data_IF_342434160334
#
_entry.id   IF_342434160334
#
_cell.length_a   1.000
_cell.length_b   1.000
_cell.length_c   1.000
_cell.angle_alpha   90.00
_cell.angle_beta   90.00
_cell.angle_gamma   90.00
#
_symmetry.space_group_name_H-M   'P 1'
#
loop_
_entity.id
_entity.type
_entity.pdbx_description
1 polymer ?
#
# COMPACT_ATOMS: atom_id res chain seq x y z
N UNK A 1 -33.01 24.36 -3.18
CA UNK A 1 -32.97 24.78 -1.94
C UNK A 1 -33.02 26.10 -1.98
N UNK A 2 -33.07 27.08 -1.20
CA UNK A 2 -33.36 28.55 -1.64
C UNK A 2 -32.41 29.21 -2.45
N UNK A 3 -31.41 28.71 -2.37
CA UNK A 3 -30.07 29.06 -2.83
C UNK A 3 -29.43 27.93 -3.34
N UNK A 4 -28.62 28.01 -4.80
CA UNK A 4 -27.90 27.22 -5.23
C UNK A 4 -26.61 27.35 -5.36
N UNK A 5 -25.67 26.55 -5.54
CA UNK A 5 -23.99 27.27 -5.83
C UNK A 5 -23.89 26.67 -7.33
N UNK A 6 -23.28 27.89 -7.95
CA UNK A 6 -22.82 27.98 -8.87
C UNK A 6 -21.45 28.11 -8.97
N UNK A 7 -20.97 27.56 -9.94
CA UNK A 7 -19.42 27.33 -10.70
C UNK A 7 -19.26 28.14 -11.82
N UNK A 8 -17.92 28.91 -11.65
CA UNK A 8 -17.22 29.32 -12.92
C UNK A 8 -15.86 29.25 -13.62
N UNK A 9 -16.07 28.77 -14.31
CA UNK A 9 -14.87 28.08 -15.12
C UNK A 9 -14.37 29.08 -16.18
N UNK A 10 -12.85 29.54 -15.88
CA UNK A 10 -12.40 30.52 -16.66
C UNK A 10 -12.78 30.26 -18.21
N UNK A 11 -12.74 31.03 -19.00
CA UNK A 11 -13.09 30.97 -20.94
C UNK A 11 -11.90 30.07 -21.23
N UNK A 12 -10.79 30.57 -20.79
CA UNK A 12 -9.30 29.96 -21.51
C UNK A 12 -8.41 29.47 -20.18
N UNK A 13 -7.90 28.64 -20.10
CA UNK A 13 -7.01 28.01 -19.27
C UNK A 13 -5.58 27.41 -19.77
N UNK A 14 -4.48 27.84 -19.59
CA UNK A 14 -3.34 27.63 -20.71
C UNK A 14 -2.48 26.86 -19.59
N UNK A 15 -1.73 26.30 -19.88
CA UNK A 15 -0.12 25.52 -19.58
C UNK A 15 0.92 25.97 -20.58
N UNK A 16 1.18 27.47 -20.24
CA UNK A 16 2.19 28.05 -21.11
C UNK A 16 1.47 28.31 -22.32
N UNK A 17 1.89 28.23 -23.47
CA UNK A 17 1.49 28.03 -25.01
C UNK A 17 0.59 27.17 -24.91
N UNK A 18 0.01 26.05 -23.91
CA UNK A 18 -0.95 24.90 -24.61
C UNK A 18 -2.64 25.50 -24.13
N UNK A 19 -3.70 25.36 -24.30
CA UNK A 19 -4.84 25.34 -24.04
C UNK A 19 -5.23 24.27 -23.33
N UNK A 20 -5.92 24.13 -22.06
CA UNK A 20 -6.41 23.01 -21.33
C UNK A 20 -7.76 22.41 -21.81
N UNK A 21 -7.59 21.24 -22.12
CA UNK A 21 -9.28 20.43 -22.52
C UNK A 21 -10.14 20.84 -21.34
N UNK A 22 -11.66 20.64 -21.65
CA UNK A 22 -12.37 21.12 -20.43
C UNK A 22 -12.27 19.54 -19.17
N UNK A 23 -11.72 18.38 -20.17
CA UNK A 23 -11.54 16.90 -18.89
C UNK A 23 -10.32 16.96 -18.29
N UNK A 24 -9.50 18.08 -18.20
CA UNK A 24 -8.38 18.68 -17.64
C UNK A 24 -8.50 19.61 -17.32
N UNK A 25 -9.00 20.64 -17.29
CA UNK A 25 -9.62 22.22 -16.44
C UNK A 25 -10.27 21.12 -15.15
N UNK A 26 -11.50 19.99 -15.66
CA UNK A 26 -12.42 19.79 -14.58
C UNK A 26 -11.71 18.52 -13.11
N UNK A 27 -9.97 18.57 -14.00
CA UNK A 27 -9.09 17.74 -12.71
C UNK A 27 -8.65 18.80 -11.81
N UNK A 28 -8.53 19.66 -12.22
CA UNK A 28 -7.79 21.03 -10.86
C UNK A 28 -8.62 20.99 -9.78
N UNK A 29 -8.58 20.02 -9.12
CA UNK A 29 -9.57 20.36 -7.60
C UNK A 29 -8.95 20.98 -6.30
N UNK A 30 -7.76 21.74 -6.51
CA UNK A 30 -7.31 22.52 -5.61
C UNK A 30 -7.56 23.88 -5.61
N UNK A 31 -9.03 23.73 -4.54
CA UNK A 31 -9.84 25.25 -4.41
C UNK A 31 -8.93 25.51 -3.21
N UNK A 32 -8.30 26.54 -2.67
CA UNK A 32 -7.95 27.65 -1.96
C UNK A 32 -9.77 28.35 -1.78
N UNK A 33 -10.02 28.64 0.01
CA UNK A 33 -10.88 29.95 -0.05
C UNK A 33 -10.12 31.19 -0.20
N UNK A 34 -11.19 31.75 -1.06
CA UNK A 34 -10.85 33.12 -1.33
C UNK A 34 -11.44 34.23 0.12
N UNK A 35 -10.22 34.97 0.28
CA UNK A 35 -10.27 35.89 1.46
C UNK A 35 -11.44 37.21 0.48
N UNK A 36 -12.79 37.44 1.21
CA UNK A 36 -13.61 38.20 0.44
C UNK A 36 -13.03 39.77 1.14
N UNK A 37 -12.51 39.44 2.23
CA UNK A 37 -12.04 41.31 2.39
C UNK A 37 -11.04 41.19 1.70
N UNK A 38 -9.94 40.62 0.83
CA UNK A 38 -9.55 41.79 -0.34
C UNK A 38 -9.96 41.78 -1.54
N UNK A 39 -11.27 41.69 -1.40
CA UNK A 39 -12.37 41.84 -2.89
C UNK A 39 -12.45 43.62 -2.53
N UNK A 40 -12.18 44.40 -2.38
CA UNK A 40 -12.48 45.36 -2.05
C UNK A 40 -12.71 46.29 -3.06
N UNK A 41 -13.91 46.45 -3.66
CA UNK A 41 -15.44 47.12 -4.36
C UNK A 41 -16.43 46.29 -4.22
N UNK A 42 -16.75 45.59 -3.23
CA UNK A 42 -18.37 44.94 -3.20
C UNK A 42 -19.24 45.96 -2.89
N UNK A 43 -19.96 46.62 -4.11
CA UNK A 43 -20.67 47.61 -3.18
C UNK A 43 -21.93 47.01 -2.58
N UNK A 44 -22.62 48.49 -1.75
CA UNK A 44 -23.12 47.57 -0.56
C UNK A 44 -24.04 46.63 -0.29
N UNK A 45 -24.15 45.53 -0.11
CA UNK A 45 -24.81 44.57 0.50
C UNK A 45 -25.30 45.25 1.73
N UNK A 46 -26.45 45.34 1.73
CA UNK A 46 -27.11 45.85 2.83
C UNK A 46 -26.61 44.74 3.70
N UNK A 47 -26.73 44.67 5.56
CA UNK A 47 -26.62 43.78 6.27
C UNK A 47 -25.64 42.74 6.56
N UNK A 48 -24.54 42.86 5.27
CA UNK A 48 -23.67 41.71 5.39
C UNK A 48 -22.48 42.10 6.49
N UNK A 49 -21.62 41.15 7.02
CA UNK A 49 -21.23 41.62 8.02
C UNK A 49 -19.55 40.48 7.17
N UNK A 50 -18.38 41.14 7.10
CA UNK A 50 -17.81 40.50 6.23
C UNK A 50 -16.50 39.93 7.19
N UNK A 51 -17.04 38.66 7.73
CA UNK A 51 -15.92 37.66 8.30
C UNK A 51 -14.81 37.22 8.04
N UNK A 52 -13.96 37.77 7.43
CA UNK A 52 -12.20 37.30 6.92
C UNK A 52 -12.48 37.21 5.15
N UNK A 53 -13.03 35.58 5.31
CA UNK A 53 -13.02 34.81 4.64
C UNK A 53 -14.87 34.23 3.86
N UNK A 54 -15.51 34.69 4.61
CA UNK A 54 -17.07 34.69 4.26
C UNK A 54 -17.41 35.82 4.54
N UNK A 55 -18.99 35.74 3.44
CA UNK A 55 -19.91 37.43 4.53
C UNK A 55 -21.05 36.68 4.99
N UNK A 56 -21.23 37.37 5.48
CA UNK A 56 -22.41 36.56 6.84
C UNK A 56 -23.29 37.65 6.47
N UNK A 57 -24.95 37.29 6.71
CA UNK A 57 -25.91 37.90 6.56
C UNK A 57 -26.64 37.78 7.61
N UNK A 58 -27.17 38.33 8.91
CA UNK A 58 -27.77 37.91 10.06
C UNK A 58 -27.00 38.68 11.35
N UNK A 59 -28.08 38.36 12.60
CA UNK A 59 -27.71 39.65 13.72
C UNK A 59 -26.22 39.40 14.36
N UNK A 60 -25.84 38.33 14.44
CA UNK A 60 -24.44 37.03 15.05
C UNK A 60 -23.95 36.07 14.75
N UNK A 61 -22.75 36.12 13.82
CA UNK A 61 -22.29 35.02 13.33
C UNK A 61 -21.84 33.99 14.04
N UNK A 62 -21.58 34.31 15.34
CA UNK A 62 -21.75 33.61 16.75
C UNK A 62 -22.42 32.78 16.94
N UNK A 63 -23.65 33.46 16.38
CA UNK A 63 -25.32 32.51 17.49
C UNK A 63 -26.01 32.19 16.14
N UNK A 64 -25.59 31.67 15.34
CA UNK A 64 -26.61 31.52 13.78
C UNK A 64 -28.30 31.16 14.28
N UNK A 65 -29.06 32.14 13.14
CA UNK A 65 -29.92 31.63 13.31
C UNK A 65 -30.98 30.71 12.33
N UNK A 66 -32.13 30.83 12.54
CA UNK A 66 -32.81 30.27 11.03
C UNK A 66 -33.15 31.18 10.06
N UNK A 67 -32.28 31.75 9.48
CA UNK A 67 -32.65 32.91 8.53
C UNK A 67 -31.71 32.81 7.72
N UNK A 68 -30.40 33.63 8.77
CA UNK A 68 -29.22 33.45 8.52
C UNK A 68 -28.40 33.57 7.18
N UNK A 69 -27.54 33.17 6.81
CA UNK A 69 -27.00 33.48 5.11
C UNK A 69 -25.28 33.83 5.86
N UNK A 70 -24.62 32.44 5.30
CA UNK A 70 -22.63 32.50 5.04
C UNK A 70 -22.77 32.01 3.43
N UNK A 71 -21.71 33.30 2.53
CA UNK A 71 -21.06 32.78 1.57
C UNK A 71 -19.63 32.52 1.75
N UNK A 72 -19.64 31.62 0.84
CA UNK A 72 -18.14 31.44 1.30
C UNK A 72 -17.65 31.46 -0.31
N UNK A 73 -16.54 32.16 -1.34
CA UNK A 73 -15.91 31.66 -2.23
C UNK A 73 -14.89 30.94 -2.43
N UNK A 74 -14.92 30.33 -3.52
CA UNK A 74 -13.53 28.99 -3.68
C UNK A 74 -12.77 29.06 -4.76
N UNK A 75 -11.65 29.84 -4.77
CA UNK A 75 -11.20 29.79 -5.82
C UNK A 75 -9.85 28.30 -6.53
N UNK A 76 -9.30 28.49 -7.71
CA UNK A 76 -8.77 27.68 -8.01
C UNK A 76 -7.47 28.13 -8.68
N UNK A 77 -6.25 28.84 -8.24
CA UNK A 77 -5.44 29.78 -8.24
C UNK A 77 -4.37 29.26 -9.50
N UNK A 78 -3.78 29.83 -10.49
CA UNK A 78 -2.60 29.62 -11.29
C UNK A 78 -1.19 28.90 -10.50
N UNK A 79 -1.66 27.72 -10.63
CA UNK A 79 -0.43 26.85 -9.69
C UNK A 79 0.10 25.73 -11.08
N UNK A 80 1.33 25.09 -10.44
CA UNK A 80 2.28 24.62 -11.43
C UNK A 80 1.16 22.96 -11.34
N UNK A 81 1.04 22.35 -12.34
CA UNK A 81 0.63 21.25 -12.93
C UNK A 81 1.64 20.47 -14.12
N UNK A 82 1.51 19.06 -13.36
CA UNK A 82 2.45 17.81 -14.45
C UNK A 82 1.05 17.15 -15.24
N UNK A 83 0.87 17.05 -16.87
CA UNK A 83 0.10 16.62 -17.31
C UNK A 83 0.69 15.41 -18.65
N UNK A 84 -0.39 14.53 -18.72
CA UNK A 84 0.00 12.84 -19.47
C UNK A 84 -1.11 12.79 -19.83
N UNK A 85 -1.27 13.37 -21.33
CA UNK A 85 -2.21 13.41 -22.59
C UNK A 85 -1.65 13.53 -24.07
N UNK A 86 -2.78 13.66 -24.80
CA UNK A 86 -2.56 13.41 -26.09
C UNK A 86 -2.06 14.60 -26.78
N UNK A 87 -1.37 15.38 -26.90
CA UNK A 87 -0.62 16.44 -27.74
C UNK A 87 -1.40 16.93 -29.55
N UNK A 88 -2.76 17.49 -29.23
CA UNK A 88 -3.12 17.53 -30.69
C UNK A 88 -3.13 19.45 -30.77
N UNK A 89 -1.95 19.54 -31.72
CA UNK A 89 -1.88 20.71 -32.05
C UNK A 89 -1.69 21.93 -31.07
N UNK A 90 -2.51 22.79 -30.43
CA UNK A 90 -2.03 23.57 -28.71
C UNK A 90 -2.90 22.79 -27.52
N UNK A 91 -3.69 21.86 -28.13
CA UNK A 91 -4.20 21.52 -26.82
C UNK A 91 -3.95 20.10 -26.64
N UNK A 92 -4.91 19.60 -25.40
CA UNK A 92 -4.38 18.19 -25.38
C UNK A 92 -6.19 17.45 -25.16
N UNK A 93 -5.88 15.99 -26.03
CA UNK A 93 -6.41 14.98 -25.96
C UNK A 93 -6.45 14.04 -25.37
N UNK A 94 -7.72 13.23 -24.87
CA UNK A 94 -7.11 11.91 -24.49
C UNK A 94 -6.68 10.94 -25.04
N UNK A 95 -5.55 10.00 -24.44
CA UNK A 95 -4.71 9.35 -25.50
C UNK A 95 -5.13 8.10 -25.60
N UNK A 96 -5.64 7.50 -26.54
CA UNK A 96 -6.36 6.07 -26.28
C UNK A 96 -5.02 5.18 -26.80
N UNK A 97 -5.57 4.29 -25.38
CA UNK A 97 -4.63 3.22 -25.15
C UNK A 97 -4.79 1.75 -25.74
N UNK A 98 -3.34 1.00 -26.04
CA UNK A 98 -3.92 0.17 -26.92
C UNK A 98 -4.25 -1.49 -25.68
N UNK A 99 -4.32 -1.26 -24.97
CA UNK A 99 -4.87 -2.19 -23.14
C UNK A 99 -6.68 -1.65 -23.39
N UNK A 100 -6.96 -0.97 -24.51
CA UNK A 100 -8.13 0.15 -23.82
C UNK A 100 -8.19 1.29 -23.15
N UNK A 101 -9.17 1.85 -22.75
CA UNK A 101 -9.72 2.77 -21.85
C UNK A 101 -8.36 4.32 -22.12
N UNK A 102 -8.84 5.91 -22.22
CA UNK A 102 -8.08 6.85 -22.21
C UNK A 102 -6.91 7.17 -21.43
N UNK A 103 -5.91 7.76 -21.54
CA UNK A 103 -4.87 8.29 -20.76
C UNK A 103 -5.01 10.13 -20.98
N UNK A 104 -5.78 10.66 -19.91
CA UNK A 104 -6.10 12.27 -19.75
C UNK A 104 -5.98 12.46 -17.96
N UNK A 105 -4.51 12.66 -17.56
CA UNK A 105 -3.62 12.29 -16.70
C UNK A 105 -3.34 14.37 -15.83
N UNK A 106 -4.02 14.66 -15.17
CA UNK A 106 -3.27 15.84 -14.49
C UNK A 106 -3.03 15.06 -12.77
N UNK A 107 -1.70 16.09 -12.83
CA UNK A 107 -1.31 15.87 -11.22
C UNK A 107 -0.90 17.26 -10.53
N UNK A 108 -0.80 17.59 -9.46
CA UNK A 108 -0.59 19.33 -8.79
C UNK A 108 0.93 19.19 -8.65
N UNK A 109 1.73 20.16 -8.77
CA UNK A 109 2.98 20.55 -8.41
C UNK A 109 3.97 19.31 -10.02
N UNK A 110 5.14 19.64 -9.62
CA UNK A 110 6.14 19.28 -10.75
C UNK A 110 6.04 17.29 -10.21
N UNK A 111 5.94 16.55 -11.15
CA UNK A 111 5.51 15.20 -10.78
C UNK A 111 6.19 14.62 -11.81
N UNK A 112 6.75 13.71 -11.92
CA UNK A 112 7.75 12.68 -13.12
C UNK A 112 6.51 12.01 -13.81
N UNK A 113 6.26 12.16 -15.49
CA UNK A 113 5.58 11.15 -16.22
C UNK A 113 5.72 9.42 -15.92
N UNK A 114 6.92 9.16 -15.17
CA UNK A 114 6.84 7.50 -14.51
C UNK A 114 6.60 7.52 -13.51
N UNK A 115 6.33 8.48 -12.66
CA UNK A 115 5.85 8.15 -11.47
C UNK A 115 3.99 8.32 -11.54
N UNK A 116 3.89 9.30 -12.56
CA UNK A 116 2.19 9.45 -13.07
C UNK A 116 1.64 8.02 -13.67
N UNK A 117 2.36 7.48 -14.31
CA UNK A 117 1.60 5.83 -14.37
C UNK A 117 1.89 5.05 -13.55
N UNK A 118 2.96 5.01 -12.75
CA UNK A 118 3.20 4.26 -11.44
C UNK A 118 1.70 4.78 -10.72
N UNK A 119 1.65 5.65 -9.79
CA UNK A 119 0.37 6.00 -9.48
C UNK A 119 -0.77 5.66 -10.13
N UNK A 120 -1.33 6.10 -11.11
CA UNK A 120 -2.18 5.49 -12.00
C UNK A 120 -2.86 4.22 -12.29
N UNK A 121 -1.16 2.74 -11.85
CA UNK A 121 -1.50 2.04 -12.33
C UNK A 121 -1.58 1.19 -10.42
N UNK A 122 -1.21 1.66 -9.94
CA UNK A 122 -0.69 1.35 -8.22
C UNK A 122 -2.51 1.77 -7.59
N UNK A 123 -3.41 2.97 -8.21
CA UNK A 123 -4.64 2.76 -8.08
C UNK A 123 -5.75 1.52 -8.75
N UNK A 124 -5.17 1.29 -9.81
CA UNK A 124 -6.24 0.11 -10.40
C UNK A 124 -6.41 -1.29 -10.11
N UNK A 125 -4.39 -1.13 -9.61
CA UNK A 125 -4.08 -2.42 -8.33
C UNK A 125 -5.40 -2.58 -7.44
N UNK A 126 -5.33 -1.74 -6.75
CA UNK A 126 -5.81 -1.64 -5.27
C UNK A 126 -7.14 -1.93 -5.44
N UNK A 127 -8.08 -1.29 -6.40
CA UNK A 127 -9.27 -1.48 -6.55
C UNK A 127 -9.45 -2.89 -6.76
N UNK A 128 -8.51 -3.58 -7.53
CA UNK A 128 -9.09 -4.86 -8.31
C UNK A 128 -8.60 -5.62 -7.47
N UNK A 129 -7.72 -5.46 -6.20
CA UNK A 129 -7.59 -6.22 -4.65
C UNK A 129 -9.21 -6.49 -4.19
N UNK A 130 -9.51 -5.24 -3.49
CA UNK A 130 -10.92 -4.70 -3.02
C UNK A 130 -11.91 -5.68 -3.64
N UNK A 131 -12.22 -5.58 -5.25
CA UNK A 131 -13.27 -6.32 -5.39
C UNK A 131 -12.63 -7.68 -5.85
N UNK A 132 -11.80 -8.44 -5.34
CA UNK A 132 -11.66 -9.47 -5.49
C UNK A 132 -11.77 -10.34 -3.63
N UNK A 133 -11.14 -9.65 -3.10
CA UNK A 133 -11.32 -9.34 -1.91
C UNK A 133 -13.05 -9.58 -1.56
N UNK A 134 -13.77 -8.35 -1.63
CA UNK A 134 -15.31 -8.32 -1.58
C UNK A 134 -16.05 -9.87 -2.17
N UNK A 135 -15.38 -10.37 -3.67
CA UNK A 135 -16.02 -11.02 -3.98
C UNK A 135 -16.09 -12.46 -3.51
N UNK A 136 -14.86 -12.74 -3.06
CA UNK A 136 -14.15 -13.86 -2.15
C UNK A 136 -15.32 -14.30 -0.94
N UNK A 137 -15.43 -13.03 -0.27
CA UNK A 137 -16.02 -13.13 1.42
C UNK A 137 -17.53 -12.77 0.81
N UNK A 138 -18.25 -12.31 0.24
CA UNK A 138 -19.61 -12.66 -0.72
C UNK A 138 -19.52 -14.07 -1.07
N UNK A 139 -18.79 -14.82 -1.63
CA UNK A 139 -18.96 -16.22 -1.71
C UNK A 139 -18.97 -17.46 -0.95
N UNK A 140 -18.37 -17.01 0.31
CA UNK A 140 -17.60 -17.76 1.47
C UNK A 140 -19.04 -17.62 2.36
N UNK A 141 -19.44 -16.42 2.63
CA UNK A 141 -21.10 -15.76 3.07
C UNK A 141 -22.34 -16.71 2.37
N UNK A 142 -22.42 -16.90 1.40
CA UNK A 142 -22.98 -17.29 0.09
C UNK A 142 -23.15 -19.04 0.20
N UNK A 143 -22.22 -19.39 0.46
CA UNK A 143 -21.64 -20.58 0.62
C UNK A 143 -22.12 -20.98 1.98
N UNK A 144 -21.74 -20.54 3.38
CA UNK A 144 -22.19 -20.65 4.94
C UNK A 144 -24.00 -20.48 4.68
N UNK A 145 -24.44 -19.85 3.81
CA UNK A 145 -25.64 -19.95 4.48
C UNK A 145 -26.23 -20.86 3.27
N UNK A 146 -25.71 -21.60 2.60
CA UNK A 146 -26.00 -22.32 2.08
C UNK A 146 -25.90 -24.19 2.73
N UNK A 147 -24.73 -23.94 3.37
CA UNK A 147 -24.90 -24.91 4.16
C UNK A 147 -25.11 -24.87 6.24
N UNK A 148 -26.08 -23.38 5.81
CA UNK A 148 -26.65 -23.41 7.21
C UNK A 148 -27.54 -24.28 8.18
N UNK A 149 -28.33 -25.24 6.89
CA UNK A 149 -29.75 -25.79 7.67
C UNK A 149 -28.53 -27.35 7.76
N UNK A 150 -27.89 -27.53 7.42
CA UNK A 150 -27.27 -28.96 7.88
C UNK A 150 -26.06 -28.33 9.50
N UNK A 151 -25.80 -27.19 9.70
CA UNK A 151 -25.30 -27.02 11.07
C UNK A 151 -26.38 -26.90 12.19
N UNK A 152 -27.70 -26.44 11.49
CA UNK A 152 -29.11 -26.48 12.65
C UNK A 152 -29.72 -27.84 13.15
N UNK A 153 -29.44 -28.51 12.01
CA UNK A 153 -29.61 -29.84 12.37
C UNK A 153 -28.54 -30.93 13.36
N UNK A 154 -27.20 -30.02 13.05
CA UNK A 154 -26.19 -30.59 14.24
C UNK A 154 -26.41 -30.29 15.67
N UNK A 155 -26.89 -29.07 15.92
CA UNK A 155 -27.44 -28.32 17.31
C UNK A 155 -28.75 -29.26 17.67
N UNK A 156 -29.29 -30.36 17.12
CA UNK A 156 -30.34 -31.57 18.17
C UNK A 156 -29.53 -32.37 18.80
N UNK A 157 -28.01 -32.11 18.58
CA UNK A 157 -26.83 -33.40 19.08
C UNK A 157 -26.49 -32.78 20.29
N UNK A 158 -26.17 -32.42 21.57
CA UNK A 158 -25.39 -31.95 22.37
C UNK A 158 -24.05 -32.22 22.34
N UNK A 159 -22.94 -31.31 22.21
CA UNK A 159 -21.40 -31.51 21.76
C UNK A 159 -21.59 -31.25 20.16
N UNK A 160 -22.17 -31.44 19.20
CA UNK A 160 -22.14 -31.65 17.72
C UNK A 160 -22.52 -30.57 17.26
N UNK A 161 -23.26 -29.35 17.65
CA UNK A 161 -23.47 -28.33 16.84
C UNK A 161 -22.19 -27.25 16.85
N UNK A 162 -21.51 -27.32 18.12
CA UNK A 162 -20.26 -26.36 17.78
C UNK A 162 -19.33 -27.24 16.64
N UNK A 163 -19.47 -28.32 16.40
CA UNK A 163 -18.58 -28.73 15.69
C UNK A 163 -19.11 -28.84 13.91
N UNK A 164 -20.22 -29.13 14.07
CA UNK A 164 -20.78 -29.04 12.91
C UNK A 164 -20.41 -27.43 12.09
N UNK A 165 -20.83 -26.31 13.46
CA UNK A 165 -20.66 -25.16 12.79
C UNK A 165 -19.27 -24.89 12.21
N UNK A 166 -18.47 -25.17 13.08
CA UNK A 166 -16.81 -25.13 12.64
C UNK A 166 -16.40 -25.65 11.76
N UNK A 167 -17.08 -26.55 11.15
CA UNK A 167 -17.35 -27.94 9.72
C UNK A 167 -17.52 -27.36 8.74
N UNK A 168 -18.60 -26.98 8.77
CA UNK A 168 -19.02 -26.11 7.67
C UNK A 168 -18.99 -24.54 7.20
N UNK A 169 -18.12 -23.97 7.96
CA UNK A 169 -17.62 -23.21 8.04
C UNK A 169 -16.02 -23.47 7.10
N UNK A 170 -15.06 -24.82 7.37
CA UNK A 170 -14.11 -24.66 6.66
C UNK A 170 -14.42 -25.16 5.42
N UNK A 171 -15.74 -26.07 5.73
CA UNK A 171 -16.01 -26.35 4.08
C UNK A 171 -16.38 -25.95 3.12
N UNK A 172 -17.27 -24.25 4.14
CA UNK A 172 -17.60 -23.20 3.42
C UNK A 172 -16.07 -22.83 2.27
N UNK A 173 -15.33 -22.21 3.34
CA UNK A 173 -13.99 -22.25 2.53
C UNK A 173 -13.18 -22.94 1.26
N UNK A 174 -13.70 -23.94 1.65
CA UNK A 174 -12.75 -25.14 0.75
C UNK A 174 -13.67 -25.14 -0.14
N UNK A 175 -14.98 -24.82 -0.51
CA UNK A 175 -15.58 -24.92 -1.85
C UNK A 175 -15.20 -23.25 -2.34
N UNK A 176 -15.27 -22.37 -1.74
CA UNK A 176 -15.40 -21.28 -1.82
C UNK A 176 -13.84 -21.04 -2.84
N UNK A 177 -12.90 -20.76 -2.21
CA UNK A 177 -11.68 -20.75 -2.65
C UNK A 177 -11.27 -20.92 -4.24
N UNK A 178 -11.89 -22.68 -4.18
CA UNK A 178 -11.43 -22.82 -5.68
C UNK A 178 -12.31 -22.23 -7.17
N UNK A 179 -14.14 -22.07 -6.49
CA UNK A 179 -14.39 -21.33 -7.53
C UNK A 179 -14.30 -19.58 -7.25
N UNK A 180 -13.90 -19.00 -6.55
CA UNK A 180 -13.20 -17.39 -6.81
C UNK A 180 -12.01 -17.74 -7.46
N UNK A 181 -10.85 -18.52 -7.51
CA UNK A 181 -9.91 -18.19 -8.55
C UNK A 181 -10.41 -18.94 -9.90
N UNK A 182 -11.70 -19.77 -10.15
CA UNK A 182 -12.11 -20.01 -11.03
C UNK A 182 -12.60 -18.36 -11.93
N UNK A 183 -13.05 -18.08 -11.02
CA UNK A 183 -13.65 -16.94 -11.40
C UNK A 183 -12.94 -15.43 -11.84
N UNK A 184 -12.10 -15.70 -11.08
CA UNK A 184 -10.84 -14.77 -11.22
C UNK A 184 -10.42 -15.26 -12.79
N UNK A 185 -9.73 -16.46 -13.15
CA UNK A 185 -9.33 -16.88 -13.70
C UNK A 185 -9.96 -16.30 -15.45
N UNK A 186 -11.52 -16.84 -15.13
CA UNK A 186 -12.16 -16.39 -16.48
C UNK A 186 -12.10 -14.89 -16.67
N UNK A 187 -12.23 -14.46 -15.66
CA UNK A 187 -12.62 -13.00 -15.82
C UNK A 187 -10.98 -11.97 -16.41
N UNK A 188 -10.22 -12.75 -16.24
CA UNK A 188 -8.72 -12.16 -16.71
C UNK A 188 -8.83 -12.81 -18.42
N UNK A 189 -8.91 -14.14 -18.23
CA UNK A 189 -9.45 -14.22 -19.68
C UNK A 189 -9.53 -13.17 -20.86
N UNK A 190 -10.40 -12.30 -20.60
CA UNK A 190 -11.08 -11.21 -21.17
C UNK A 190 -10.13 -10.15 -21.79
N UNK A 191 -9.47 -9.46 -20.22
CA UNK A 191 -8.30 -8.91 -20.20
C UNK A 191 -6.85 -9.02 -20.38
N UNK A 192 -6.49 -10.16 -20.22
CA UNK A 192 -5.12 -10.10 -20.46
C UNK A 192 -5.27 -12.41 -20.30
N UNK A 193 -5.06 -12.87 -21.62
CA UNK A 193 -6.19 -14.07 -21.70
C UNK A 193 -4.68 -14.25 -21.28
N UNK A 194 -3.40 -14.20 -21.91
CA UNK A 194 -2.21 -15.14 -21.30
C UNK A 194 -2.14 -15.64 -19.63
N UNK A 195 -2.56 -14.66 -19.09
CA UNK A 195 -2.95 -14.30 -17.21
C UNK A 195 -3.93 -15.58 -16.83
N UNK A 196 -5.24 -15.18 -17.58
CA UNK A 196 -5.87 -16.19 -17.78
C UNK A 196 -5.92 -17.82 -17.84
N UNK A 197 -5.67 -18.07 -19.13
CA UNK A 197 -4.96 -19.37 -19.21
C UNK A 197 -4.03 -20.09 -18.76
N UNK A 198 -2.97 -19.74 -17.71
CA UNK A 198 -1.86 -19.70 -16.93
C UNK A 198 -2.71 -20.20 -15.71
N UNK A 199 -3.76 -19.62 -15.36
CA UNK A 199 -4.82 -19.55 -14.07
C UNK A 199 -5.32 -20.88 -14.13
N UNK A 200 -6.32 -20.70 -15.29
CA UNK A 200 -7.32 -21.87 -15.15
C UNK A 200 -6.22 -23.15 -15.38
N UNK A 201 -5.08 -23.47 -16.34
CA UNK A 201 -4.22 -24.51 -16.25
C UNK A 201 -3.44 -24.86 -14.96
N UNK A 202 -3.51 -23.96 -13.84
CA UNK A 202 -2.64 -24.07 -12.56
C UNK A 202 -3.96 -24.85 -11.81
N UNK A 203 -5.60 -24.15 -12.00
CA UNK A 203 -6.17 -24.80 -10.98
C UNK A 203 -7.14 -26.31 -11.75
N UNK A 204 -7.00 -26.83 -12.58
CA UNK A 204 -7.10 -27.84 -13.18
C UNK A 204 -5.80 -28.93 -12.99
N UNK A 205 -4.51 -28.46 -12.93
CA UNK A 205 -3.08 -29.11 -12.01
C UNK A 205 -4.09 -29.29 -10.76
N UNK A 206 -3.99 -28.52 -10.20
CA UNK A 206 -4.29 -28.07 -8.86
C UNK A 206 -5.81 -29.59 -8.37
N UNK A 207 -6.61 -29.58 -9.29
CA UNK A 207 -7.58 -30.51 -9.07
C UNK A 207 -6.91 -31.76 -9.59
N UNK A 208 -6.69 -32.10 -10.12
CA UNK A 208 -5.72 -33.30 -11.14
C UNK A 208 -4.80 -34.23 -9.88
N UNK A 209 -4.11 -33.22 -9.04
CA UNK A 209 -3.64 -33.55 -8.36
C UNK A 209 -4.26 -34.32 -6.62
N UNK A 210 -5.46 -33.34 -6.33
CA UNK A 210 -6.57 -33.22 -5.62
C UNK A 210 -6.82 -34.97 -5.46
N UNK A 211 -7.19 -35.16 -6.83
CA UNK A 211 -8.02 -36.17 -7.99
C UNK A 211 -7.28 -37.51 -7.33
N UNK A 212 -6.03 -37.48 -7.91
CA UNK A 212 -4.89 -38.48 -7.50
C UNK A 212 -4.60 -39.07 -6.17
N UNK A 213 -4.67 -37.99 -5.44
CA UNK A 213 -4.51 -38.07 -3.73
C UNK A 213 -5.21 -38.61 -3.01
N UNK A 214 -6.94 -38.06 -3.16
CA UNK A 214 -8.03 -38.87 -3.01
C UNK A 214 -8.39 -40.13 -3.36
N UNK A 215 -7.95 -40.66 -4.27
CA UNK A 215 -7.96 -42.14 -5.20
C UNK A 215 -7.19 -42.84 -4.69
N UNK A 216 -5.79 -42.35 -4.10
CA UNK A 216 -4.71 -42.96 -3.22
C UNK A 216 -5.39 -43.34 -1.78
N UNK A 217 -6.28 -42.54 -1.47
CA UNK A 217 -6.49 -42.63 0.11
C UNK A 217 -7.57 -43.66 0.26
N UNK A 218 -7.94 -44.58 -0.78
CA UNK A 218 -9.21 -45.87 -0.51
C UNK A 218 -7.86 -46.99 -0.73
N UNK A 219 -7.08 -47.13 -0.74
CA UNK A 219 -6.31 -48.48 -0.78
C UNK A 219 -4.97 -48.21 0.37
N UNK A 220 -5.54 -48.54 1.85
CA UNK A 220 -4.85 -49.99 2.45
C UNK A 220 -5.85 -49.71 4.10
N UNK A 221 -6.20 -50.78 4.83
CA UNK A 221 -6.38 -50.73 5.86
C UNK A 221 -5.77 -51.42 7.04
N UNK A 222 -6.01 -50.94 8.25
CA UNK A 222 -4.84 -51.57 9.02
C UNK A 222 -3.70 -51.63 9.64
N UNK A 223 -2.93 -51.06 10.23
CA UNK A 223 -2.00 -51.73 11.55
C UNK A 223 -1.45 -51.01 12.31
N UNK A 224 -1.53 -50.75 13.56
CA UNK A 224 -0.74 -50.28 14.18
C UNK A 224 -0.52 -51.20 16.13
N UNK A 225 0.46 -51.40 16.98
CA UNK A 225 1.64 -50.24 17.02
C UNK A 225 2.74 -51.18 17.23
N UNK A 226 3.98 -50.70 17.66
CA UNK A 226 5.23 -50.98 18.26
C UNK A 226 6.58 -50.70 18.39
N UNK A 227 7.34 -49.66 19.66
CA UNK A 227 8.41 -49.89 19.58
C UNK A 227 9.47 -49.65 18.34
N UNK A 228 10.48 -48.52 18.51
CA UNK A 228 11.65 -48.33 18.60
C UNK A 228 12.87 -49.39 17.81
N UNK A 229 13.53 -48.92 17.01
CA UNK A 229 14.96 -48.52 17.61
C UNK A 229 15.78 -47.18 16.53
N UNK A 230 16.72 -46.81 16.85
CA UNK A 230 17.54 -45.73 16.56
C UNK A 230 18.72 -46.11 15.77
N UNK A 231 19.29 -45.60 14.33
CA UNK A 231 20.85 -45.81 14.33
C UNK A 231 20.29 -44.59 13.02
N UNK A 232 21.36 -43.35 13.00
CA UNK A 232 22.64 -42.87 12.05
C UNK A 232 23.13 -43.63 11.11
N UNK A 233 23.68 -43.19 10.21
CA UNK A 233 24.08 -42.04 9.31
C UNK A 233 24.33 -42.40 7.65
N UNK A 234 24.22 -41.23 7.04
CA UNK A 234 24.55 -39.87 6.68
C UNK A 234 23.77 -39.01 5.42
N UNK A 235 23.60 -37.88 5.06
CA UNK A 235 24.40 -36.55 4.29
C UNK A 235 24.48 -37.03 3.21
N UNK A 236 24.62 -36.09 2.05
CA UNK A 236 24.87 -34.61 2.40
C UNK A 236 24.19 -34.07 1.22
N UNK A 237 23.30 -32.73 1.54
CA UNK A 237 23.54 -31.48 0.88
C UNK A 237 23.48 -30.32 1.64
N UNK A 238 23.99 -29.28 1.52
CA UNK A 238 23.55 -27.72 2.39
C UNK A 238 23.37 -27.67 3.81
N UNK A 239 24.31 -28.02 4.35
CA UNK A 239 24.20 -28.06 6.16
C UNK A 239 25.46 -27.12 6.60
N UNK A 240 25.81 -26.09 6.58
CA UNK A 240 26.98 -25.72 6.35
C UNK A 240 27.95 -24.23 6.85
N UNK A 241 27.00 -23.87 7.79
CA UNK A 241 27.82 -22.62 8.78
C UNK A 241 26.75 -22.93 10.25
N UNK A 242 27.66 -23.18 11.18
CA UNK A 242 26.87 -23.23 12.20
C UNK A 242 26.81 -22.31 13.50
N UNK A 243 25.95 -22.11 14.10
CA UNK A 243 25.98 -21.24 15.84
C UNK A 243 27.35 -21.56 16.52
N UNK A 244 28.15 -20.61 16.51
CA UNK A 244 29.01 -20.60 17.79
C UNK A 244 28.66 -20.27 19.16
N UNK A 245 29.12 -20.83 20.00
CA UNK A 245 28.36 -20.96 21.69
C UNK A 245 28.66 -19.89 22.21
N UNK A 246 27.84 -18.91 22.56
CA UNK A 246 27.89 -17.55 23.58
C UNK A 246 26.54 -17.86 24.65
N UNK A 247 26.33 -19.39 25.00
CA UNK A 247 26.02 -19.23 26.87
C UNK A 247 26.42 -18.87 28.03
N UNK A 248 27.28 -17.50 28.31
CA UNK A 248 27.50 -17.20 29.84
C UNK A 248 27.58 -15.71 29.48
N UNK A 249 26.31 -14.57 29.76
CA UNK A 249 26.69 -13.55 30.05
C UNK A 249 25.25 -12.90 30.22
N UNK A 250 24.67 -13.67 31.68
CA UNK A 250 23.78 -13.67 32.28
C UNK A 250 23.60 -11.61 33.05
N UNK A 251 22.60 -11.12 33.70
CA UNK A 251 22.96 -10.10 33.93
C UNK A 251 23.77 -8.42 33.80
N UNK A 252 23.01 -8.21 32.49
CA UNK A 252 23.12 -6.78 32.65
C UNK A 252 21.41 -5.85 32.02
N UNK A 253 21.12 -4.84 32.58
CA UNK A 253 19.82 -4.43 32.49
C UNK A 253 19.60 -4.17 31.25
N UNK A 254 18.45 -4.67 30.73
CA UNK A 254 17.35 -4.16 29.37
C UNK A 254 17.16 -2.54 29.51
N UNK A 255 18.14 -2.21 28.75
CA UNK A 255 18.31 -0.64 28.67
C UNK A 255 16.82 -0.26 27.27
N UNK A 256 16.29 0.42 27.97
CA UNK A 256 14.71 0.97 27.28
C UNK A 256 15.27 1.62 26.44
N UNK A 257 15.31 1.31 25.05
CA UNK A 257 15.35 2.37 23.94
C UNK A 257 14.48 2.80 23.43
N UNK A 258 13.97 4.20 23.97
CA UNK A 258 12.97 4.91 23.78
C UNK A 258 12.74 5.42 22.33
N UNK A 259 11.13 5.23 22.23
CA UNK A 259 10.99 4.87 21.14
C UNK A 259 11.07 6.06 20.04
N UNK A 260 11.29 7.66 20.00
CA UNK A 260 10.97 8.57 19.88
C UNK A 260 12.40 9.16 18.98
N UNK A 261 13.61 9.03 19.53
CA UNK A 261 14.68 9.50 18.64
C UNK A 261 15.28 8.34 17.64
N UNK A 262 14.88 7.60 16.99
CA UNK A 262 15.19 6.46 15.98
C UNK A 262 14.50 6.84 14.93
N UNK A 263 14.78 7.79 14.41
CA UNK A 263 14.55 8.13 12.81
C UNK A 263 15.36 7.84 11.73
N UNK A 264 14.96 7.83 10.63
CA UNK A 264 15.41 7.56 9.38
C UNK A 264 16.28 8.15 8.95
N UNK A 265 17.48 7.64 8.06
CA UNK A 265 18.57 8.88 7.39
C UNK A 265 17.89 9.77 6.82
N UNK A 266 18.66 11.03 6.80
CA UNK A 266 18.52 11.80 5.78
C UNK A 266 18.62 12.17 4.66
N UNK A 267 17.48 12.04 3.43
CA UNK A 267 18.13 11.51 2.30
C UNK A 267 18.67 12.94 1.74
N UNK A 268 18.45 14.52 2.02
CA UNK A 268 19.19 15.46 1.22
C UNK A 268 21.05 15.13 1.63
N UNK A 269 21.39 14.53 2.98
CA UNK A 269 22.92 14.83 3.13
C UNK A 269 23.14 13.74 2.10
N UNK A 270 22.98 12.49 1.47
CA UNK A 270 22.94 11.23 0.85
C UNK A 270 23.27 11.72 -0.74
N UNK A 271 22.59 12.62 -1.40
CA UNK A 271 22.21 13.55 -2.64
C UNK A 271 23.96 14.24 -3.02
N UNK A 272 24.59 15.49 -1.85
CA UNK A 272 25.30 15.73 -2.05
C UNK A 272 26.87 14.93 -1.96
N UNK A 273 27.19 13.41 -1.11
CA UNK A 273 28.21 12.94 -1.21
C UNK A 273 28.33 11.90 -2.37
N UNK A 274 27.71 12.18 -3.36
CA UNK A 274 27.73 11.22 -4.77
C UNK A 274 27.81 12.20 -5.92
N UNK A 275 28.57 13.11 -5.97
CA UNK A 275 28.64 13.82 -7.40
C UNK A 275 29.52 13.24 -8.23
N UNK A 276 29.88 12.38 -8.65
CA UNK A 276 30.87 11.67 -9.55
C UNK A 276 29.14 10.25 -10.21
N UNK A 277 29.51 10.27 -11.57
CA UNK A 277 29.25 9.17 -12.58
C UNK A 277 27.80 8.50 -11.86
N UNK A 278 26.65 8.71 -13.64
CA UNK A 278 25.64 8.30 -12.98
C UNK A 278 25.40 6.62 -13.17
N UNK A 279 25.99 5.89 -12.46
CA UNK A 279 25.75 3.80 -12.27
C UNK A 279 24.49 3.75 -12.61
N UNK A 280 24.11 3.09 -13.04
CA UNK A 280 22.94 2.31 -13.58
C UNK A 280 22.53 1.77 -12.42
N UNK A 281 23.21 1.42 -11.36
CA UNK A 281 22.95 0.41 -10.20
C UNK A 281 22.90 1.03 -8.73
N UNK A 282 22.99 2.57 -9.01
CA UNK A 282 23.24 3.65 -8.32
C UNK A 282 21.78 4.47 -8.46
N UNK A 283 21.12 4.38 -9.75
CA UNK A 283 20.04 5.10 -9.83
C UNK A 283 19.09 4.12 -9.24
N UNK A 284 19.26 2.99 -9.17
CA UNK A 284 18.16 1.40 -9.04
C UNK A 284 18.37 1.92 -6.93
N UNK A 285 19.14 2.13 -6.65
CA UNK A 285 19.83 2.48 -5.22
C UNK A 285 18.88 3.59 -4.87
N UNK A 286 18.67 4.35 -5.82
CA UNK A 286 18.11 5.48 -5.00
C UNK A 286 16.64 5.50 -4.93
N UNK A 287 16.03 4.86 -5.89
CA UNK A 287 14.34 4.83 -5.88
C UNK A 287 14.15 3.66 -5.32
N UNK A 288 14.50 2.96 -4.59
CA UNK A 288 14.53 1.38 -3.89
C UNK A 288 14.83 2.09 -2.44
N UNK A 289 15.48 3.36 -2.39
CA UNK A 289 15.72 3.89 -1.41
C UNK A 289 14.46 4.42 -0.34
N UNK A 290 13.81 5.48 -1.71
CA UNK A 290 12.88 6.13 -1.41
C UNK A 290 11.16 5.77 -1.33
N UNK A 291 11.55 4.45 -1.87
CA UNK A 291 10.40 3.68 -1.72
C UNK A 291 10.67 3.03 -0.41
N UNK A 292 11.38 2.19 0.26
CA UNK A 292 11.71 2.09 2.00
C UNK A 292 11.21 3.15 2.61
N UNK A 293 11.84 3.96 2.40
CA UNK A 293 11.18 5.52 3.38
C UNK A 293 10.19 5.39 2.97
N UNK A 294 9.16 5.85 1.80
CA UNK A 294 8.02 5.74 1.94
C UNK A 294 6.94 4.93 2.60
N UNK A 295 7.32 3.72 2.53
CA UNK A 295 6.75 2.47 2.85
C UNK A 295 6.98 2.52 4.70
N UNK A 296 8.07 2.71 5.01
CA UNK A 296 8.49 3.52 6.81
C UNK A 296 7.20 4.24 7.18
N UNK A 297 7.12 5.73 6.20
CA UNK A 297 6.17 6.82 6.78
C UNK A 297 5.28 6.54 6.74
N UNK A 298 4.64 5.42 6.12
CA UNK A 298 3.37 5.35 5.98
C UNK A 298 3.10 3.65 6.93
N UNK A 299 4.02 3.62 8.02
CA UNK A 299 3.88 2.41 8.85
C UNK A 299 4.23 0.96 8.51
N UNK A 300 4.20 0.95 6.90
CA UNK A 300 4.09 -0.05 5.82
C UNK A 300 5.56 -1.12 6.77
N UNK A 301 5.92 -1.61 7.79
CA UNK A 301 7.31 -1.74 7.63
C UNK A 301 8.18 -2.84 6.68
N UNK A 302 7.36 -4.23 6.39
CA UNK A 302 7.86 -5.23 6.49
C UNK A 302 7.99 -4.64 4.67
N UNK A 303 7.72 -3.49 4.03
CA UNK A 303 7.54 -3.20 2.58
C UNK A 303 8.68 -1.99 2.76
N UNK A 304 8.97 -1.45 3.98
CA UNK A 304 10.33 -1.23 3.61
C UNK A 304 11.49 -1.74 3.86
N UNK A 305 11.12 -3.08 5.24
CA UNK A 305 12.04 -4.07 5.52
C UNK A 305 12.80 -5.07 3.59
N UNK A 306 11.82 -4.96 3.42
CA UNK A 306 11.86 -5.70 1.84
C UNK A 306 12.69 -4.78 0.80
N UNK A 307 12.49 -3.32 0.92
CA UNK A 307 13.37 -2.45 -0.09
C UNK A 307 14.70 -2.68 0.07
N UNK A 308 14.52 -2.31 1.80
CA UNK A 308 16.33 -2.32 2.23
C UNK A 308 16.84 -3.32 2.53
N UNK A 309 16.32 -4.62 2.06
CA UNK A 309 17.02 -6.14 2.17
C UNK A 309 17.46 -5.76 0.62
N UNK A 310 16.95 -5.44 -0.38
CA UNK A 310 17.14 -5.47 -1.79
C UNK A 310 18.34 -4.59 -2.23
N UNK A 311 18.37 -3.35 -1.82
CA UNK A 311 19.41 -2.76 -1.54
C UNK A 311 20.89 -3.32 -0.70
N UNK A 312 20.73 -4.03 0.15
CA UNK A 312 21.90 -4.70 0.41
C UNK A 312 22.04 -5.76 -0.05
N UNK A 313 21.54 -6.52 -0.88
CA UNK A 313 21.76 -7.36 -1.58
C UNK A 313 22.64 -7.18 -3.20
N UNK A 314 21.89 -6.33 -3.54
CA UNK A 314 22.40 -5.79 -5.23
C UNK A 314 23.55 -4.60 -4.44
N UNK A 315 24.73 -4.72 -2.80
CA UNK A 315 25.72 -4.13 -2.71
C UNK A 315 25.35 -1.75 -2.57
N UNK A 316 24.54 -1.48 -3.35
CA UNK A 316 24.44 -0.54 -2.91
C UNK A 316 24.43 0.62 -1.99
N UNK A 317 25.23 1.54 -1.12
CA UNK A 317 24.79 2.15 -0.28
C UNK A 317 24.85 1.45 0.90
N UNK A 318 24.83 0.12 0.96
CA UNK A 318 24.75 -0.99 1.87
C UNK A 318 24.43 -0.23 3.44
N UNK A 319 25.46 0.81 3.98
CA UNK A 319 25.14 1.07 5.34
C UNK A 319 24.09 2.03 5.86
N UNK A 320 23.39 2.65 4.54
CA UNK A 320 22.29 3.19 4.96
C UNK A 320 21.02 2.25 4.90
N UNK A 321 21.28 1.46 3.77
CA UNK A 321 20.19 0.63 3.78
C UNK A 321 19.96 -0.62 5.15
N UNK A 322 20.98 -0.80 5.36
CA UNK A 322 21.15 -1.62 7.01
C UNK A 322 21.03 -0.79 8.21
N UNK A 323 21.20 0.17 8.28
CA UNK A 323 20.29 1.38 9.29
C UNK A 323 18.87 1.49 9.08
N UNK A 324 18.67 1.84 8.04
CA UNK A 324 16.94 2.01 8.14
C UNK A 324 16.24 1.03 8.17
N UNK A 325 16.89 -0.56 7.61
CA UNK A 325 16.02 -1.61 8.22
C UNK A 325 16.11 -2.17 9.27
N UNK A 326 17.29 -2.03 10.06
CA UNK A 326 17.30 -1.78 11.72
C UNK A 326 16.19 -1.09 12.34
N UNK A 327 16.19 0.09 11.49
CA UNK A 327 14.97 1.14 12.18
C UNK A 327 13.69 0.60 11.94
N UNK A 328 13.38 0.05 10.86
CA UNK A 328 12.04 -0.92 10.39
C UNK A 328 11.84 -1.80 11.46
N UNK A 329 13.02 -2.55 11.34
CA UNK A 329 12.69 -3.69 12.17
C UNK A 329 12.66 -3.81 13.88
N UNK A 330 12.94 -2.91 14.57
CA UNK A 330 12.88 -2.19 15.80
C UNK A 330 11.25 -1.39 15.90
N UNK A 331 10.87 -0.94 15.06
CA UNK A 331 9.50 -0.27 15.07
C UNK A 331 8.45 -1.72 14.92
N UNK A 332 9.18 -2.96 14.27
CA UNK A 332 8.32 -4.10 14.41
C UNK A 332 7.89 -5.11 15.53
N UNK A 333 9.40 -3.88 16.72
CA UNK A 333 9.65 -4.87 17.68
C UNK A 333 10.76 -6.26 17.44
N UNK A 334 11.22 -6.27 16.27
CA UNK A 334 12.27 -7.52 15.88
C UNK A 334 13.27 -6.97 16.65
N UNK A 335 13.70 -6.45 18.11
CA UNK A 335 14.87 -5.97 18.51
C UNK A 335 15.74 -6.57 17.91
N UNK A 336 15.96 -8.24 18.54
CA UNK A 336 17.33 -8.31 18.24
C UNK A 336 18.04 -8.53 16.71
N UNK A 337 17.59 -8.77 15.87
CA UNK A 337 17.27 -8.37 14.14
C UNK A 337 17.86 -7.16 14.21
N UNK A 338 17.06 -6.04 14.96
CA UNK A 338 17.39 -4.62 14.34
C UNK A 338 18.65 -4.31 14.82
N UNK A 339 19.06 -4.76 16.33
CA UNK A 339 20.45 -5.04 16.55
C UNK A 339 21.60 -5.40 15.85
N UNK A 340 21.54 -6.42 15.27
CA UNK A 340 22.40 -7.21 14.27
C UNK A 340 22.47 -6.23 13.05
N UNK A 341 21.38 -5.75 12.33
CA UNK A 341 21.33 -4.26 11.32
C UNK A 341 22.17 -2.76 12.56
N UNK A 342 21.54 -2.99 12.82
CA UNK A 342 22.68 -1.71 13.29
C UNK A 342 24.01 -1.87 13.88
N UNK A 343 24.47 -3.31 14.25
CA UNK A 343 26.12 -3.89 14.26
C UNK A 343 26.63 -3.62 13.13
N UNK A 344 26.16 -4.06 12.07
CA UNK A 344 26.54 -4.20 10.55
C UNK A 344 26.44 -2.63 9.93
N UNK A 345 25.48 -1.93 9.91
CA UNK A 345 25.76 -0.47 9.62
C UNK A 345 26.71 0.25 10.07
N UNK A 346 27.15 0.52 11.75
CA UNK A 346 28.20 0.49 12.14
C UNK A 346 29.83 0.18 12.18
N UNK A 347 29.63 -0.97 11.71
CA UNK A 347 30.79 -1.73 11.30
C UNK A 347 31.24 -1.43 9.81
N UNK A 348 30.27 -0.90 9.09
CA UNK A 348 30.35 -0.22 7.51
C UNK A 348 30.57 2.05 7.45
N UNK A 349 30.65 2.29 8.72
CA UNK A 349 30.77 3.78 8.95
C UNK A 349 29.34 4.46 9.00
N UNK A 350 28.18 4.20 9.99
CA UNK A 350 27.31 4.90 9.79
C UNK A 350 27.04 5.47 11.15
N UNK A 351 27.37 6.79 11.05
CA UNK A 351 27.34 7.34 12.63
C UNK A 351 26.15 7.48 13.56
N UNK A 352 25.03 7.28 12.60
CA UNK A 352 23.60 7.50 13.60
C UNK A 352 23.24 5.58 14.26
N UNK A 353 24.23 4.55 13.36
CA UNK A 353 23.77 3.22 13.96
C UNK A 353 25.51 3.20 14.96
N UNK A 354 25.97 3.91 15.22
CA UNK A 354 27.62 3.75 16.10
C UNK A 354 26.52 4.48 17.34
N UNK A 355 25.94 5.60 16.87
CA UNK A 355 25.78 6.11 18.76
C UNK A 355 23.85 5.29 19.24
N UNK A 356 23.56 4.60 18.55
CA UNK A 356 22.75 4.04 19.25
C UNK A 356 23.37 2.53 19.46
N UNK A 357 24.30 1.91 19.13
CA UNK A 357 25.11 0.96 19.79
C UNK A 357 25.70 1.66 21.22
N UNK A 358 26.23 2.63 21.13
CA UNK A 358 26.80 3.11 22.59
C UNK A 358 26.01 3.62 23.21
N UNK A 359 24.70 4.27 22.98
CA UNK A 359 23.48 4.22 24.02
C UNK A 359 23.16 2.55 24.67
N UNK A 360 23.24 1.46 24.36
CA UNK A 360 23.06 0.19 24.45
C UNK A 360 23.96 -0.39 25.22
N UNK A 361 25.19 0.20 25.51
CA UNK A 361 26.48 -0.18 25.94
C UNK A 361 27.06 0.53 27.56
N UNK A 362 25.97 1.37 27.70
CA UNK A 362 26.27 2.27 29.10
C UNK A 362 24.72 1.72 29.49
#
# INVERSE_FOLDING_TARGET
MRYESDEFTASEVTLGEFMLSRSLVGKINQSSVLPVADLANIEDIPEAEFHGSSIYLGEDPSLPQIGDLRITYHVVAPTEVSIVSSQSGQTFEPYQAAAGGTIDMLEPGRVDAGMMFRQAQQSNVMWTWIYRLGGFVLMLVGMAMILRPLSVAGDVIPFLGSVVGAGTGILSFLIAAPFACLTIAVAWLRYRPAIGASLLFAAVVAAGIVFMLSRRGKSKSTATPASSDTQTIQTDKYAGLKSENVDQAASRPSGQLNSDGIGLADSAKIEQTAKAAPDSNRIATNDLLKKGQNYFLNGQYDQAVMQFSKIIDTGGNRKVALYNRGVALFKQNKKSAALQDFKQAAKLGNVKAQAILNQIAQ
#
